data_IF_084445168160
#
_entry.id   IF_084445168160
#
_cell.length_a   1.000
_cell.length_b   1.000
_cell.length_c   1.000
_cell.angle_alpha   90.00
_cell.angle_beta   90.00
_cell.angle_gamma   90.00
#
_symmetry.space_group_name_H-M   'P 1'
#
loop_
_entity.id
_entity.type
_entity.pdbx_description
1 polymer ?
#
# COMPACT_ATOMS: atom_id res chain seq x y z
N UNK A 1 -6.36 26.32 3.98
CA UNK A 1 -6.04 25.48 3.20
C UNK A 1 -7.06 24.25 2.62
N UNK A 2 -6.68 24.27 1.31
CA UNK A 2 -7.74 23.44 0.68
C UNK A 2 -6.68 22.14 0.21
N UNK A 3 -7.13 20.63 0.16
CA UNK A 3 -6.45 19.55 0.27
C UNK A 3 -6.93 19.00 -1.07
N UNK A 4 -6.56 18.90 -2.35
CA UNK A 4 -6.67 18.02 -3.79
C UNK A 4 -6.23 16.24 -3.26
N UNK A 5 -7.65 15.61 -3.74
CA UNK A 5 -6.86 14.20 -3.25
C UNK A 5 -7.37 13.26 -4.43
N UNK A 6 -6.92 12.27 -4.61
CA UNK A 6 -7.08 11.13 -5.54
C UNK A 6 -6.78 10.18 -5.34
N UNK A 7 -7.76 9.05 -5.04
CA UNK A 7 -7.38 7.72 -4.84
C UNK A 7 -7.66 6.80 -6.51
N UNK A 8 -6.60 5.92 -6.17
CA UNK A 8 -6.69 4.74 -7.13
C UNK A 8 -5.57 3.62 -6.95
N UNK A 9 -5.56 2.93 -7.37
CA UNK A 9 -4.34 1.52 -6.95
C UNK A 9 -3.11 2.45 -7.38
N UNK A 10 -2.47 1.83 -6.30
CA UNK A 10 -0.86 1.86 -6.62
C UNK A 10 -0.01 1.81 -8.09
N UNK A 11 -0.57 0.59 -8.64
CA UNK A 11 0.00 0.10 -10.16
C UNK A 11 -0.30 1.68 -11.50
N UNK A 12 -1.77 2.15 -10.87
CA UNK A 12 -1.15 3.26 -11.75
C UNK A 12 -1.21 4.66 -11.50
N UNK A 13 -0.78 5.06 -10.27
CA UNK A 13 -0.50 6.14 -10.11
C UNK A 13 1.24 6.03 -10.01
N UNK A 14 2.15 4.60 -9.72
CA UNK A 14 3.32 4.33 -9.87
C UNK A 14 3.55 4.69 -11.58
N UNK A 15 2.85 4.44 -12.62
CA UNK A 15 3.16 4.41 -13.53
C UNK A 15 2.90 5.69 -14.17
N UNK A 16 1.88 6.39 -13.65
CA UNK A 16 1.58 8.03 -14.24
C UNK A 16 2.97 8.60 -13.60
N UNK A 17 3.54 8.43 -12.05
CA UNK A 17 4.57 8.94 -11.37
C UNK A 17 6.01 9.13 -12.59
N UNK A 18 5.72 7.85 -12.72
CA UNK A 18 7.36 7.08 -13.75
C UNK A 18 6.89 8.41 -15.18
N UNK A 19 5.82 8.34 -15.80
CA UNK A 19 5.59 8.69 -17.14
C UNK A 19 5.85 10.09 -16.66
N UNK A 20 5.46 11.10 -15.68
CA UNK A 20 5.91 12.56 -15.32
C UNK A 20 7.24 12.51 -15.44
N UNK A 21 8.00 12.01 -14.79
CA UNK A 21 9.16 12.12 -14.06
C UNK A 21 10.37 11.73 -15.66
N UNK A 22 10.06 10.94 -16.35
CA UNK A 22 10.47 10.61 -17.26
C UNK A 22 10.16 11.56 -18.69
N UNK A 23 9.20 12.70 -18.30
CA UNK A 23 8.95 13.34 -19.12
C UNK A 23 9.57 15.08 -19.09
N UNK A 24 9.96 15.02 -18.02
CA UNK A 24 10.79 16.19 -17.28
C UNK A 24 9.54 17.40 -17.23
N UNK A 25 8.38 17.29 -16.70
CA UNK A 25 7.73 18.22 -16.90
C UNK A 25 7.45 18.02 -15.00
N UNK A 26 6.94 18.94 -14.42
CA UNK A 26 6.79 19.20 -12.78
C UNK A 26 5.54 18.12 -12.79
N UNK A 27 5.68 17.38 -11.82
CA UNK A 27 5.04 16.49 -11.25
C UNK A 27 3.18 17.06 -10.82
N UNK A 28 2.14 17.12 -11.21
CA UNK A 28 0.86 16.76 -10.27
C UNK A 28 0.76 16.86 -9.34
N UNK A 29 1.44 15.87 -8.55
CA UNK A 29 1.16 16.00 -6.93
C UNK A 29 3.07 16.01 -6.07
N UNK A 30 2.43 16.69 -4.60
CA UNK A 30 3.43 16.69 -3.32
C UNK A 30 3.79 15.72 -2.85
N UNK A 31 3.30 14.81 -3.02
CA UNK A 31 2.49 13.46 -1.92
C UNK A 31 2.42 12.41 -2.32
N UNK A 32 2.75 11.39 -2.51
CA UNK A 32 2.30 10.31 -2.85
C UNK A 32 2.40 9.21 -1.60
N UNK A 33 1.25 8.20 -1.81
CA UNK A 33 1.04 7.65 -0.34
C UNK A 33 0.44 6.36 -1.22
N UNK A 34 1.53 4.75 -1.43
CA UNK A 34 1.28 3.76 -1.74
C UNK A 34 1.27 2.14 -1.01
N UNK A 35 0.47 1.54 -1.49
CA UNK A 35 1.02 -0.02 -0.92
C UNK A 35 2.43 -0.53 -2.10
N UNK A 36 2.56 -0.26 -3.16
CA UNK A 36 3.73 -0.48 -4.03
C UNK A 36 5.28 -0.18 -3.13
N UNK A 37 5.09 -0.76 -2.35
CA UNK A 37 6.57 -0.57 -1.21
C UNK A 37 7.67 0.01 -2.42
N UNK A 38 8.45 -0.84 -2.87
CA UNK A 38 9.32 -0.97 -4.09
C UNK A 38 9.38 0.27 -5.01
N UNK A 39 8.47 0.81 -5.30
CA UNK A 39 8.83 2.20 -6.03
C UNK A 39 9.52 3.48 -5.10
N UNK A 40 9.76 3.09 -3.86
CA UNK A 40 10.35 4.52 -3.25
C UNK A 40 11.36 4.50 -3.37
N UNK A 41 12.31 2.89 -3.28
CA UNK A 41 13.64 3.32 -3.11
C UNK A 41 14.21 3.21 -4.42
N UNK A 42 13.53 2.85 -5.47
CA UNK A 42 13.84 3.54 -6.72
C UNK A 42 13.51 5.02 -6.88
N UNK A 43 12.77 5.52 -6.20
CA UNK A 43 12.39 7.26 -6.74
C UNK A 43 13.55 7.71 -6.17
N UNK A 44 14.18 6.98 -4.97
CA UNK A 44 14.71 7.54 -4.17
C UNK A 44 16.60 7.66 -4.91
N UNK A 45 16.55 6.55 -5.34
CA UNK A 45 17.75 6.34 -6.12
C UNK A 45 17.99 6.93 -7.63
N UNK A 46 16.92 8.05 -8.12
CA UNK A 46 16.79 8.68 -9.58
C UNK A 46 16.72 10.50 -8.76
N UNK A 47 16.77 10.30 -7.80
CA UNK A 47 16.74 11.74 -6.73
C UNK A 47 15.43 12.34 -7.24
N UNK A 48 14.46 11.60 -6.73
CA UNK A 48 12.70 12.04 -7.45
C UNK A 48 12.15 12.32 -5.63
N UNK A 49 12.66 12.11 -5.08
CA UNK A 49 12.32 12.26 -3.32
C UNK A 49 13.10 13.51 -2.92
N UNK A 50 11.99 14.10 -1.98
CA UNK A 50 12.64 15.22 -1.08
C UNK A 50 12.66 14.51 0.39
N UNK A 51 14.22 14.77 0.77
CA UNK A 51 14.55 14.14 2.26
C UNK A 51 14.02 15.02 3.22
N UNK A 52 12.83 14.43 3.59
CA UNK A 52 12.14 15.25 4.52
C UNK A 52 11.67 14.67 5.96
N UNK A 53 12.32 14.85 7.07
CA UNK A 53 11.64 14.18 8.49
C UNK A 53 11.11 14.91 8.61
N UNK A 54 9.32 14.89 8.82
CA UNK A 54 8.34 15.09 9.58
C UNK A 54 8.79 15.31 11.26
N UNK A 55 7.28 16.16 12.09
CA UNK A 55 7.63 15.98 13.18
C UNK A 55 7.64 14.75 13.75
N UNK A 56 8.33 14.25 15.26
CA UNK A 56 8.06 12.61 15.36
C UNK A 56 8.51 11.33 14.14
N UNK A 57 9.50 12.11 13.40
CA UNK A 57 9.57 11.15 12.77
C UNK A 57 10.78 10.01 13.60
N UNK A 58 11.57 10.71 14.49
CA UNK A 58 12.14 9.40 15.34
C UNK A 58 11.11 8.38 16.13
N UNK A 59 9.62 8.70 15.97
CA UNK A 59 8.70 7.84 16.88
C UNK A 59 8.66 6.58 15.62
N UNK A 60 8.82 6.57 14.50
CA UNK A 60 8.12 5.65 13.52
C UNK A 60 9.39 4.88 13.51
N UNK A 61 8.82 3.18 13.85
CA UNK A 61 9.71 2.21 14.19
C UNK A 61 10.79 2.15 12.80
N UNK A 62 11.82 1.83 13.70
CA UNK A 62 13.37 1.51 12.75
C UNK A 62 13.21 0.92 11.66
N UNK A 63 12.75 0.24 11.91
CA UNK A 63 12.35 -0.87 10.26
C UNK A 63 11.76 -0.15 9.02
N UNK A 64 10.95 0.94 9.57
CA UNK A 64 9.58 1.28 8.45
C UNK A 64 10.01 2.66 8.41
N UNK A 65 11.58 3.34 8.96
CA UNK A 65 12.03 4.58 8.24
C UNK A 65 13.28 4.39 7.80
N UNK A 66 13.29 5.15 6.55
CA UNK A 66 14.09 5.72 5.51
C UNK A 66 15.51 5.97 6.25
N UNK A 67 16.35 5.66 6.50
CA UNK A 67 17.84 6.59 6.72
C UNK A 67 17.73 7.89 6.88
N UNK A 68 17.84 8.73 5.37
CA UNK A 68 18.06 9.47 5.06
C UNK A 68 16.45 10.31 4.60
N UNK A 69 15.35 9.99 5.97
CA UNK A 69 13.92 10.87 5.23
C UNK A 69 13.62 11.05 3.74
N UNK A 70 13.87 9.86 2.96
CA UNK A 70 13.18 9.99 1.60
C UNK A 70 11.54 9.84 1.67
N UNK A 71 11.43 8.57 2.81
CA UNK A 71 10.56 8.15 2.82
C UNK A 71 10.27 6.98 4.03
N UNK A 72 8.88 6.91 4.97
CA UNK A 72 8.97 6.28 5.62
C UNK A 72 7.31 5.85 5.88
N UNK A 73 6.92 4.72 6.81
CA UNK A 73 5.66 3.86 7.20
C UNK A 73 4.83 5.35 7.42
N UNK A 74 3.68 5.22 6.89
CA UNK A 74 2.61 6.34 7.05
C UNK A 74 1.23 5.18 7.42
N UNK A 75 1.39 4.12 7.27
CA UNK A 75 0.13 3.07 8.01
C UNK A 75 0.58 1.84 8.07
N UNK A 76 0.32 0.68 9.11
CA UNK A 76 0.46 -0.41 9.16
C UNK A 76 -0.76 -0.89 8.91
N UNK A 77 -0.71 -1.45 7.75
CA UNK A 77 -2.01 -2.37 7.40
C UNK A 77 -1.72 -4.18 7.78
N UNK A 78 -2.70 -4.95 7.56
CA UNK A 78 -2.45 -6.11 7.86
C UNK A 78 -3.85 -6.62 7.03
N UNK A 79 -3.79 -8.21 6.29
CA UNK A 79 -4.41 -8.55 5.39
C UNK A 79 -5.11 -9.60 6.79
N UNK A 80 -6.60 -9.58 7.15
CA UNK A 80 -6.68 -10.40 7.66
C UNK A 80 -8.02 -11.38 7.40
N UNK A 81 -8.76 -12.47 7.74
CA UNK A 81 -9.88 -13.51 7.07
C UNK A 81 -10.99 -12.21 7.31
N UNK A 82 -11.95 -11.67 6.89
CA UNK A 82 -13.00 -11.45 7.44
C UNK A 82 -14.72 -12.04 7.41
N UNK A 83 -15.41 -12.04 8.52
CA UNK A 83 -16.37 -12.86 8.19
C UNK A 83 -17.84 -12.22 8.50
N UNK A 84 -18.75 -12.45 8.12
CA UNK A 84 -20.37 -12.10 9.07
C UNK A 84 -20.73 -13.03 9.95
N UNK A 85 -20.76 -12.37 11.15
CA UNK A 85 -20.99 -12.88 12.77
C UNK A 85 -22.03 -13.17 12.47
N UNK A 86 -22.86 -12.66 12.08
CA UNK A 86 -24.68 -13.46 11.87
C UNK A 86 -24.63 -14.59 11.53
N UNK A 87 -24.29 -14.72 10.28
CA UNK A 87 -24.45 -15.59 9.57
C UNK A 87 -23.17 -17.10 9.44
N UNK A 88 -22.20 -16.76 10.53
CA UNK A 88 -20.94 -17.63 10.59
C UNK A 88 -20.32 -17.45 12.10
N UNK A 89 -21.15 -18.44 12.87
CA UNK A 89 -20.46 -18.92 14.16
C UNK A 89 -19.08 -19.33 14.41
N UNK A 90 -18.59 -20.35 13.43
CA UNK A 90 -17.78 -21.30 13.53
C UNK A 90 -17.00 -20.64 12.18
N UNK A 91 -16.45 -19.89 12.05
CA UNK A 91 -15.40 -19.17 10.63
C UNK A 91 -14.08 -20.02 10.97
N UNK A 92 -13.81 -20.25 9.55
CA UNK A 92 -12.53 -21.03 9.03
C UNK A 92 -11.36 -19.87 10.13
N UNK A 93 -10.05 -20.55 11.04
CA UNK A 93 -9.19 -20.22 11.52
C UNK A 93 -7.99 -20.28 10.61
N UNK A 94 -7.78 -21.68 10.01
CA UNK A 94 -6.36 -21.23 9.22
C UNK A 94 -6.30 -22.02 7.79
N UNK A 95 -5.50 -22.01 6.82
CA UNK A 95 -5.47 -22.14 5.33
C UNK A 95 -6.60 -22.84 5.06
N UNK A 96 -6.10 -24.47 5.62
CA UNK A 96 -6.76 -25.74 5.16
C UNK A 96 -8.27 -25.57 5.56
N UNK A 97 -8.76 -24.58 6.23
CA UNK A 97 -10.24 -24.85 7.01
C UNK A 97 -11.00 -24.15 5.92
N UNK A 98 -10.53 -23.47 5.03
CA UNK A 98 -11.64 -23.34 3.97
C UNK A 98 -11.54 -23.68 2.86
N UNK A 99 -11.04 -24.87 2.88
CA UNK A 99 -11.34 -26.22 2.05
C UNK A 99 -12.91 -27.14 2.62
N UNK A 100 -12.75 -26.98 3.95
CA UNK A 100 -14.31 -28.05 3.84
C UNK A 100 -15.54 -27.29 3.53
N UNK A 101 -16.21 -28.37 3.38
CA UNK A 101 -17.48 -28.32 2.14
C UNK A 101 -18.26 -27.21 2.67
N UNK A 102 -18.18 -27.09 4.23
CA UNK A 102 -19.32 -26.00 4.58
C UNK A 102 -19.18 -24.51 4.53
N UNK A 103 -17.60 -24.39 3.64
CA UNK A 103 -17.68 -22.85 3.07
C UNK A 103 -17.65 -22.86 1.88
N UNK A 104 -17.88 -23.95 0.77
CA UNK A 104 -18.01 -24.26 -0.12
C UNK A 104 -19.15 -22.66 -1.16
N UNK A 105 -18.67 -22.06 -1.82
CA UNK A 105 -19.43 -21.11 -2.66
C UNK A 105 -20.10 -19.92 -1.91
N UNK A 106 -18.93 -19.72 -0.69
CA UNK A 106 -19.26 -18.86 0.63
C UNK A 106 -18.25 -17.84 0.53
N UNK A 107 -16.55 -18.33 -0.13
CA UNK A 107 -15.38 -17.36 0.10
C UNK A 107 -15.39 -15.86 -0.97
N UNK A 108 -15.60 -15.09 -0.61
CA UNK A 108 -14.97 -13.78 -1.85
C UNK A 108 -13.72 -13.64 -1.28
N UNK A 109 -13.05 -13.37 -2.10
CA UNK A 109 -11.90 -13.34 -2.52
C UNK A 109 -11.14 -11.93 -3.59
N UNK A 110 -10.64 -10.98 -3.34
CA UNK A 110 -9.99 -10.25 -4.67
C UNK A 110 -8.61 -10.92 -5.04
N UNK A 111 -8.72 -10.45 -6.42
CA UNK A 111 -7.95 -11.01 -7.54
C UNK A 111 -6.78 -10.94 -6.85
N UNK A 112 -5.49 -11.89 -7.17
CA UNK A 112 -4.38 -11.63 -6.46
C UNK A 112 -3.57 -10.76 -7.37
N UNK A 113 -4.01 -11.10 -8.82
CA UNK A 113 -2.97 -10.06 -9.84
C UNK A 113 -3.19 -8.68 -9.80
N UNK A 114 -4.57 -8.28 -9.05
CA UNK A 114 -5.27 -6.95 -9.30
C UNK A 114 -4.72 -6.27 -7.77
N UNK A 115 -4.56 -6.72 -7.29
CA UNK A 115 -4.02 -6.80 -5.63
C UNK A 115 -2.30 -5.75 -5.32
N UNK A 116 -2.35 -4.74 -4.85
CA UNK A 116 -0.95 -3.94 -5.02
C UNK A 116 -0.03 -4.42 -3.67
N UNK A 117 -0.53 -5.12 -3.24
CA UNK A 117 0.75 -6.26 -2.16
C UNK A 117 1.73 -7.42 -2.98
N UNK A 118 0.87 -7.67 -3.54
CA UNK A 118 1.51 -8.67 -4.70
C UNK A 118 3.02 -7.83 -5.55
N UNK A 119 4.07 -7.86 -5.18
CA UNK A 119 4.84 -7.77 -5.84
C UNK A 119 5.90 -8.44 -6.26
#
# INVERSE_FOLDING_TARGET
MTLNVTVNRSKYHSVNIDKQLASGQPLEVDTIILQALQDYPRWDAQGALLHYAPSNFMKVLAPFRHIRAAYYGFAMNAWSTVWNTQKLANPPREWPDFLKPEYRDKIVLTHPSDDDAIA
#
